data_IF_984835697670
#
_entry.id   IF_984835697670
#
_cell.length_a   1.000
_cell.length_b   1.000
_cell.length_c   1.000
_cell.angle_alpha   90.00
_cell.angle_beta   90.00
_cell.angle_gamma   90.00
#
_symmetry.space_group_name_H-M   'P 1'
#
loop_
_entity.id
_entity.type
_entity.pdbx_description
1 polymer ?
#
# COMPACT_ATOMS: atom_id res chain seq x y z
N UNK A 1 0.74 47.32 -40.27
CA UNK A 1 0.82 46.72 -39.37
C UNK A 1 -0.17 46.59 -38.56
N UNK A 2 -0.80 45.34 -38.10
CA UNK A 2 -1.98 44.69 -37.66
C UNK A 2 -2.54 45.42 -36.31
N UNK A 3 -4.19 45.25 -36.36
CA UNK A 3 -4.77 44.26 -35.80
C UNK A 3 -6.12 44.17 -35.82
N UNK A 4 -6.77 42.97 -36.10
CA UNK A 4 -8.34 42.79 -36.16
C UNK A 4 -8.95 42.79 -34.95
N UNK A 5 -10.20 42.95 -35.11
CA UNK A 5 -11.50 42.91 -34.08
C UNK A 5 -11.66 41.81 -33.23
N UNK A 6 -11.73 41.86 -32.11
CA UNK A 6 -12.71 40.91 -31.20
C UNK A 6 -13.82 39.65 -31.41
N UNK A 7 -14.36 38.79 -30.82
CA UNK A 7 -14.51 38.73 -29.36
C UNK A 7 -14.87 37.06 -28.67
N UNK A 8 -14.88 37.53 -26.89
CA UNK A 8 -16.33 36.55 -26.16
C UNK A 8 -15.62 35.79 -25.95
N UNK A 9 -15.89 35.47 -24.47
CA UNK A 9 -16.01 34.34 -23.11
C UNK A 9 -15.03 34.21 -21.93
N UNK A 10 -16.29 33.39 -20.75
CA UNK A 10 -16.31 34.33 -19.89
C UNK A 10 -15.89 33.32 -18.61
N UNK A 11 -15.87 34.28 -17.40
CA UNK A 11 -16.07 34.31 -15.94
C UNK A 11 -14.92 33.26 -15.42
N UNK A 12 -13.73 33.99 -15.06
CA UNK A 12 -12.13 33.71 -14.33
C UNK A 12 -13.10 33.70 -12.99
N UNK A 13 -14.15 32.57 -12.48
CA UNK A 13 -14.43 32.08 -11.01
C UNK A 13 -13.47 33.11 -9.62
N UNK A 14 -14.06 33.57 -9.08
CA UNK A 14 -13.50 33.30 -7.79
C UNK A 14 -11.98 32.73 -6.96
N UNK A 15 -10.98 33.50 -7.02
CA UNK A 15 -10.35 33.20 -6.39
C UNK A 15 -10.54 33.11 -4.57
N UNK A 16 -11.18 32.24 -4.19
CA UNK A 16 -10.73 31.90 -2.65
C UNK A 16 -9.90 31.67 -1.86
N UNK A 17 -8.94 32.91 -1.75
CA UNK A 17 -7.91 32.40 -0.91
C UNK A 17 -8.06 31.93 0.45
N UNK A 18 -8.01 30.81 0.64
CA UNK A 18 -8.17 30.12 2.06
C UNK A 18 -6.22 30.23 2.21
N UNK A 19 -6.30 30.71 3.33
CA UNK A 19 -5.15 30.68 4.01
C UNK A 19 -5.61 29.85 5.03
N UNK A 20 -5.58 28.93 4.95
CA UNK A 20 -5.37 27.78 6.14
C UNK A 20 -4.22 27.01 6.34
N UNK A 21 -3.65 26.60 7.64
CA UNK A 21 -2.23 26.40 7.43
C UNK A 21 -2.47 25.30 6.62
N UNK A 22 -1.16 24.84 6.09
CA UNK A 22 -0.94 24.06 4.59
C UNK A 22 -1.02 22.34 5.49
N UNK A 23 -2.42 21.98 5.52
CA UNK A 23 -2.12 20.54 5.64
C UNK A 23 -1.70 19.67 4.40
N UNK A 24 -0.49 18.82 5.57
CA UNK A 24 0.51 18.09 5.02
C UNK A 24 -0.51 16.99 4.30
N UNK A 25 -0.48 16.70 3.07
CA UNK A 25 -1.00 15.52 2.16
C UNK A 25 -1.81 14.11 2.64
N UNK A 26 -1.52 14.14 3.50
CA UNK A 26 -1.82 12.69 3.98
C UNK A 26 -2.27 12.49 5.60
N UNK A 27 -2.58 13.51 6.01
CA UNK A 27 -3.14 14.29 7.75
C UNK A 27 -4.31 14.15 7.45
N UNK A 28 -5.49 13.15 8.27
CA UNK A 28 -6.57 13.76 8.11
C UNK A 28 -7.20 13.06 9.69
N UNK A 29 -8.51 13.74 9.85
CA UNK A 29 -8.81 14.66 10.74
C UNK A 29 -10.08 13.05 11.30
N UNK A 30 -10.21 13.08 12.42
CA UNK A 30 -11.40 11.49 12.59
C UNK A 30 -12.44 11.72 11.87
N UNK A 31 -12.57 13.05 11.80
CA UNK A 31 -14.19 13.12 10.86
C UNK A 31 -13.88 13.26 9.08
N UNK A 32 -12.83 13.06 8.81
CA UNK A 32 -12.66 12.73 7.74
C UNK A 32 -12.24 11.38 6.93
N UNK A 33 -11.83 10.75 8.27
CA UNK A 33 -11.28 9.52 7.90
C UNK A 33 -12.90 8.76 8.58
N UNK A 34 -13.97 8.82 9.12
CA UNK A 34 -15.02 8.46 8.85
C UNK A 34 -16.20 8.45 7.76
N UNK A 35 -15.83 10.09 6.79
CA UNK A 35 -16.06 9.82 5.19
C UNK A 35 -14.99 8.81 4.50
N UNK A 36 -14.18 7.87 4.75
CA UNK A 36 -13.71 7.23 4.27
C UNK A 36 -14.98 6.90 2.70
N UNK A 37 -14.21 6.52 1.98
CA UNK A 37 -14.96 6.49 0.76
C UNK A 37 -15.49 5.12 0.72
N UNK A 38 -14.52 3.92 1.40
CA UNK A 38 -15.23 2.84 2.03
C UNK A 38 -16.45 2.78 2.75
N UNK A 39 -16.67 3.71 3.70
CA UNK A 39 -17.41 4.21 4.44
C UNK A 39 -18.70 4.58 3.88
N UNK A 40 -18.77 5.43 3.14
CA UNK A 40 -19.68 5.96 1.85
C UNK A 40 -19.84 4.98 1.20
N UNK A 41 -19.94 4.25 0.96
CA UNK A 41 -20.22 2.39 0.29
C UNK A 41 -20.92 2.19 1.31
N UNK A 42 -20.78 2.03 2.03
CA UNK A 42 -21.42 0.75 3.19
C UNK A 42 -20.93 -0.05 3.71
N UNK A 43 -19.42 0.65 4.31
CA UNK A 43 -18.43 -0.60 4.68
C UNK A 43 -18.71 0.00 6.31
N UNK A 44 -18.55 -0.94 7.70
CA UNK A 44 -18.60 -0.06 8.74
C UNK A 44 -16.63 -0.21 8.85
N UNK A 45 -16.34 1.35 9.91
CA UNK A 45 -15.40 1.82 9.87
C UNK A 45 -14.39 0.49 10.80
N UNK A 46 -15.21 -0.14 11.50
CA UNK A 46 -14.66 -1.30 12.18
C UNK A 46 -13.85 -2.46 11.34
N UNK A 47 -15.12 -2.65 10.08
CA UNK A 47 -14.61 -3.83 8.97
C UNK A 47 -13.56 -3.40 8.22
N UNK A 48 -13.25 -2.06 7.35
CA UNK A 48 -12.33 -1.56 6.83
C UNK A 48 -11.38 -1.49 7.41
N UNK A 49 -11.15 -1.16 8.83
CA UNK A 49 -9.49 -1.24 9.67
C UNK A 49 -9.43 -2.95 9.52
N UNK A 50 -10.34 -3.89 9.66
CA UNK A 50 -9.48 -5.69 9.72
C UNK A 50 -9.22 -6.01 8.35
N UNK A 51 -9.88 -5.01 7.41
CA UNK A 51 -9.46 -5.58 5.74
C UNK A 51 -8.06 -4.81 5.51
N UNK A 52 -7.93 -3.60 6.02
CA UNK A 52 -6.83 -3.00 5.98
C UNK A 52 -5.54 -3.77 6.67
N UNK A 53 -5.88 -4.00 7.80
CA UNK A 53 -4.97 -4.95 8.90
C UNK A 53 -4.28 -6.10 8.20
N UNK A 54 -5.81 -6.96 7.80
CA UNK A 54 -5.08 -8.40 6.89
C UNK A 54 -4.82 -8.43 5.78
N UNK A 55 -4.55 -7.21 4.98
CA UNK A 55 -3.51 -6.93 3.98
C UNK A 55 -2.59 -6.33 4.40
N UNK A 56 -2.34 -5.67 5.77
CA UNK A 56 -0.72 -5.44 6.03
C UNK A 56 0.06 -6.58 6.37
N UNK A 57 -1.06 -7.56 7.19
CA UNK A 57 -0.27 -9.02 7.47
C UNK A 57 -0.16 -9.60 6.15
N UNK A 58 -1.05 -9.81 5.46
CA UNK A 58 -0.29 -10.41 4.50
C UNK A 58 0.81 -9.95 3.25
N UNK A 59 1.00 -8.81 3.35
CA UNK A 59 2.24 -8.28 2.53
C UNK A 59 3.53 -8.55 3.51
N UNK A 60 3.38 -8.59 5.18
CA UNK A 60 4.53 -9.17 5.85
C UNK A 60 4.65 -10.58 5.46
N UNK A 61 3.81 -11.31 5.25
CA UNK A 61 3.66 -12.92 5.10
C UNK A 61 4.47 -12.83 3.57
N UNK A 62 4.01 -12.20 2.51
CA UNK A 62 4.90 -12.38 1.19
C UNK A 62 6.56 -11.70 1.62
N UNK A 63 6.66 -11.05 2.43
CA UNK A 63 7.35 -10.54 2.29
C UNK A 63 8.75 -11.44 3.35
N UNK A 64 8.15 -12.42 4.10
CA UNK A 64 9.17 -13.09 4.90
C UNK A 64 8.99 -14.69 3.63
N UNK A 65 8.22 -14.89 3.35
CA UNK A 65 8.61 -15.90 2.41
C UNK A 65 9.11 -15.58 1.36
N UNK A 66 9.13 -14.56 0.32
CA UNK A 66 10.29 -14.00 -0.04
C UNK A 66 12.14 -14.20 0.12
N UNK A 67 12.24 -13.44 1.57
CA UNK A 67 13.22 -13.53 2.03
C UNK A 67 13.52 -15.00 2.34
N UNK A 68 12.85 -16.04 2.26
CA UNK A 68 12.98 -17.12 3.32
C UNK A 68 13.55 -18.09 1.50
N UNK A 69 12.92 -17.95 0.54
CA UNK A 69 13.24 -18.36 -0.75
C UNK A 69 14.66 -17.16 -1.51
N UNK A 70 14.55 -16.22 -1.35
CA UNK A 70 15.79 -15.80 -1.88
C UNK A 70 16.45 -14.93 -0.81
N UNK A 71 17.99 -15.46 -0.39
CA UNK A 71 18.64 -14.59 0.73
C UNK A 71 19.32 -13.44 0.53
N UNK A 72 19.66 -13.56 -0.81
CA UNK A 72 20.02 -12.14 -1.20
C UNK A 72 19.44 -11.59 -1.87
N UNK A 73 19.45 -10.00 -1.51
CA UNK A 73 18.56 -9.17 -1.48
C UNK A 73 17.29 -9.26 -0.15
N UNK A 74 17.31 -9.45 0.42
CA UNK A 74 16.68 -9.25 1.66
C UNK A 74 15.40 -8.48 1.63
N UNK A 75 14.14 -8.27 1.86
CA UNK A 75 13.45 -7.39 2.20
C UNK A 75 13.46 -6.21 3.55
N UNK A 76 14.02 -5.40 3.46
CA UNK A 76 14.00 -5.18 4.90
C UNK A 76 12.86 -4.78 5.27
N UNK A 77 13.11 -4.44 6.79
CA UNK A 77 11.46 -4.29 7.51
C UNK A 77 10.97 -2.73 7.13
N UNK A 78 12.36 -2.34 7.02
CA UNK A 78 11.45 -0.60 6.65
C UNK A 78 10.92 -0.33 5.45
N UNK A 79 10.73 -1.12 3.98
CA UNK A 79 10.49 -1.39 3.20
C UNK A 79 9.04 -2.03 3.28
N UNK A 80 8.70 -2.89 4.30
CA UNK A 80 7.59 -3.67 5.01
C UNK A 80 6.62 -2.77 5.59
N UNK A 81 7.10 -1.97 6.27
CA UNK A 81 6.72 -0.41 7.13
C UNK A 81 6.07 0.11 6.33
N UNK A 82 7.12 0.26 4.82
CA UNK A 82 6.62 1.64 3.64
C UNK A 82 5.94 1.25 3.03
N UNK A 83 5.62 -0.14 2.66
CA UNK A 83 4.58 -0.97 1.94
C UNK A 83 2.80 -0.90 2.71
N UNK A 84 3.55 -0.82 4.23
CA UNK A 84 1.99 -1.02 5.00
C UNK A 84 1.45 0.08 5.11
N UNK A 85 2.37 1.31 4.90
CA UNK A 85 1.73 2.73 4.97
C UNK A 85 0.72 3.12 4.08
N UNK A 86 2.07 2.56 2.56
CA UNK A 86 1.33 3.24 1.15
C UNK A 86 -0.13 2.22 1.30
N UNK A 87 -0.57 1.07 1.62
CA UNK A 87 -1.53 0.20 1.55
C UNK A 87 -2.66 1.23 2.08
N UNK A 88 -2.38 1.45 3.65
CA UNK A 88 -3.16 2.66 4.21
C UNK A 88 -3.38 3.77 3.90
N UNK A 89 -2.94 4.71 2.83
CA UNK A 89 -2.80 5.73 1.92
C UNK A 89 -3.57 5.63 0.95
N UNK A 90 -3.33 4.08 0.53
CA UNK A 90 -4.40 4.20 -0.76
C UNK A 90 -5.78 3.97 -0.66
N UNK A 91 -5.91 3.20 0.44
CA UNK A 91 -7.83 3.05 1.06
C UNK A 91 -8.28 3.92 1.70
N UNK A 92 -7.54 5.03 2.00
CA UNK A 92 -7.99 6.53 2.56
C UNK A 92 -8.72 6.75 1.01
N UNK A 93 -8.23 7.25 -0.17
CA UNK A 93 -8.50 7.15 -1.58
C UNK A 93 -9.54 6.14 -2.26
N UNK A 94 -9.19 4.67 -1.87
CA UNK A 94 -9.56 4.38 -2.94
C UNK A 94 -10.85 3.31 -1.74
N UNK A 95 -12.05 2.67 -2.17
CA UNK A 95 -13.55 1.62 -1.61
C UNK A 95 -12.21 0.22 -1.77
N UNK A 96 -12.62 -0.60 -0.55
CA UNK A 96 -12.03 -1.94 -0.36
C UNK A 96 -13.45 -2.82 -1.03
N UNK A 97 -14.30 -2.39 -1.63
CA UNK A 97 -15.06 -3.14 -2.58
C UNK A 97 -14.79 -3.22 -3.71
N UNK A 98 -14.23 -2.08 -4.24
CA UNK A 98 -13.43 -2.37 -5.66
C UNK A 98 -12.01 -2.94 -5.70
N UNK A 99 -11.05 -2.96 -4.88
CA UNK A 99 -9.64 -3.29 -4.64
C UNK A 99 -9.73 -4.62 -3.91
N UNK A 100 -9.25 -5.66 -3.60
CA UNK A 100 -9.04 -6.45 -2.14
C UNK A 100 -7.25 -5.99 -1.70
N UNK A 101 -7.49 -5.81 -0.96
CA UNK A 101 -6.41 -5.65 0.10
C UNK A 101 -4.90 -6.17 0.37
N UNK A 102 -5.10 -7.19 -0.50
CA UNK A 102 -4.35 -8.84 -0.23
C UNK A 102 -3.45 -8.19 -1.87
N UNK A 103 -4.00 -7.99 -3.12
CA UNK A 103 -3.94 -7.76 -4.12
C UNK A 103 -2.94 -6.51 -4.39
N UNK A 104 -3.46 -5.64 -3.37
CA UNK A 104 -3.03 -4.34 -3.43
C UNK A 104 -1.89 -4.25 -2.46
N UNK A 105 -1.85 -4.85 -1.71
CA UNK A 105 -0.46 -5.08 -0.89
C UNK A 105 0.72 -5.81 -1.41
N UNK A 106 0.26 -6.71 -2.54
CA UNK A 106 1.25 -7.57 -3.28
C UNK A 106 1.95 -5.84 -4.39
N UNK A 107 1.14 -5.78 -5.04
CA UNK A 107 1.46 -4.59 -5.86
C UNK A 107 1.84 -3.53 -5.06
N UNK A 108 1.78 -2.89 -3.86
CA UNK A 108 2.43 -2.37 -3.17
C UNK A 108 3.95 -2.56 -3.04
N UNK A 109 4.16 -4.19 -2.15
CA UNK A 109 5.62 -4.46 -1.81
C UNK A 109 6.38 -4.33 -3.12
N UNK A 110 5.80 -4.73 -4.11
CA UNK A 110 6.88 -4.57 -5.53
C UNK A 110 7.26 -3.59 -5.65
N UNK A 111 6.13 -2.45 -5.88
CA UNK A 111 6.88 -0.78 -5.71
C UNK A 111 8.00 -0.29 -4.45
N UNK A 112 7.58 -0.88 -3.17
CA UNK A 112 8.45 0.07 -2.33
C UNK A 112 9.98 -0.85 -2.44
N UNK A 113 9.92 -2.34 -2.86
CA UNK A 113 10.83 -2.70 -3.08
C UNK A 113 11.97 -2.48 -3.80
N UNK A 114 11.62 -1.48 -5.11
CA UNK A 114 11.94 -1.23 -6.27
C UNK A 114 12.78 0.37 -5.42
N UNK A 115 11.99 0.72 -5.12
CA UNK A 115 11.93 2.40 -3.85
C UNK A 115 13.48 1.75 -3.32
N UNK A 116 13.12 1.00 -2.65
CA UNK A 116 14.34 0.60 -0.61
C UNK A 116 15.32 -0.26 -1.59
N UNK A 117 15.72 -0.26 -2.43
CA UNK A 117 17.03 -0.73 -3.47
C UNK A 117 17.17 -2.13 -2.76
N UNK A 118 16.04 -3.24 -2.89
CA UNK A 118 15.65 -4.58 -2.69
C UNK A 118 15.04 -5.22 -3.62
N UNK A 119 15.39 -4.84 -4.90
CA UNK A 119 14.45 -5.28 -6.26
C UNK A 119 14.70 -7.06 -6.27
N UNK A 120 13.28 -7.20 -6.02
CA UNK A 120 12.62 -8.86 -6.20
C UNK A 120 11.76 -8.52 -7.68
N UNK A 121 12.59 -10.07 -8.18
CA UNK A 121 11.89 -10.14 -9.32
C UNK A 121 10.40 -10.60 -9.72
N UNK A 122 9.21 -9.99 -10.61
CA UNK A 122 7.96 -9.97 -9.67
C UNK A 122 7.79 -11.01 -10.05
N UNK A 123 8.39 -12.21 -11.21
CA UNK A 123 7.51 -13.23 -10.87
C UNK A 123 7.53 -14.19 -9.67
N UNK A 124 8.75 -14.07 -8.88
CA UNK A 124 8.52 -14.87 -6.89
C UNK A 124 7.09 -14.01 -6.57
N UNK A 125 7.06 -12.23 -6.51
CA UNK A 125 6.28 -11.77 -6.24
C UNK A 125 4.73 -12.24 -6.58
N UNK A 126 4.53 -12.50 -7.60
CA UNK A 126 3.74 -12.95 -8.20
C UNK A 126 2.88 -14.54 -7.60
N UNK A 127 4.05 -15.17 -7.96
CA UNK A 127 3.52 -16.89 -7.50
C UNK A 127 3.74 -16.78 -6.03
N UNK A 128 4.57 -16.35 -5.36
CA UNK A 128 4.00 -16.06 -3.90
C UNK A 128 2.67 -15.69 -3.09
N UNK A 129 2.44 -14.40 -4.06
CA UNK A 129 0.84 -14.04 -4.07
C UNK A 129 -0.19 -14.92 -4.12
N UNK A 130 0.23 -15.17 -5.53
CA UNK A 130 -0.62 -16.42 -5.82
C UNK A 130 -1.09 -17.69 -4.82
N UNK A 131 -0.10 -18.29 -4.77
CA UNK A 131 0.02 -18.84 -3.23
C UNK A 131 -0.51 -19.21 -2.07
N UNK A 132 -0.15 -17.75 -1.66
CA UNK A 132 -0.90 -17.38 -0.42
C UNK A 132 -2.46 -17.23 -0.80
N UNK A 133 -2.89 -16.74 -1.72
CA UNK A 133 -4.43 -16.59 -1.80
C UNK A 133 -4.99 -17.65 -1.84
N UNK A 134 -4.31 -18.42 -2.90
CA UNK A 134 -5.18 -19.95 -3.23
C UNK A 134 -5.23 -20.49 -1.55
N UNK A 135 -4.10 -20.82 -1.00
CA UNK A 135 -4.15 -21.39 0.51
C UNK A 135 -5.35 -20.86 1.18
N UNK A 136 -5.48 -19.38 1.79
CA UNK A 136 -6.20 -18.61 1.82
C UNK A 136 -7.63 -18.98 1.33
N UNK A 137 -8.16 -19.02 0.57
CA UNK A 137 -8.95 -19.69 -0.24
C UNK A 137 -9.50 -21.19 0.01
N UNK A 138 -8.57 -22.08 0.49
CA UNK A 138 -8.54 -23.33 0.29
C UNK A 138 -8.68 -23.87 1.34
N UNK A 139 -8.47 -22.52 2.56
CA UNK A 139 -8.88 -22.89 3.88
C UNK A 139 -10.52 -23.09 4.18
N UNK A 140 -10.82 -22.11 3.02
CA UNK A 140 -12.28 -21.97 2.75
C UNK A 140 -13.04 -22.96 2.46
N UNK A 141 -12.32 -23.71 1.66
CA UNK A 141 -12.47 -24.50 0.58
C UNK A 141 -11.45 -25.40 0.02
N UNK A 142 -11.71 -27.02 0.09
CA UNK A 142 -11.18 -27.92 -0.17
C UNK A 142 -10.55 -27.78 -1.66
N UNK A 143 -9.76 -27.23 -1.91
CA UNK A 143 -9.26 -26.82 -3.08
C UNK A 143 -7.87 -27.10 -3.47
N UNK A 144 -7.10 -28.05 -4.43
CA UNK A 144 -6.18 -28.82 -4.48
C UNK A 144 -4.54 -27.78 -4.03
N UNK A 145 -3.95 -27.97 -3.40
CA UNK A 145 -2.59 -27.06 -2.92
C UNK A 145 -1.76 -27.39 -4.21
N UNK A 146 -1.76 -27.49 -5.03
CA UNK A 146 -0.75 -28.32 -6.51
C UNK A 146 -1.61 -27.63 -7.47
N UNK A 147 -2.13 -26.68 -7.75
CA UNK A 147 -1.96 -26.02 -8.96
C UNK A 147 -1.69 -25.52 -9.75
N UNK A 148 -0.38 -25.97 -10.24
CA UNK A 148 0.55 -25.33 -11.59
C UNK A 148 -0.40 -24.70 -12.00
N UNK A 149 0.73 -23.14 -11.94
CA UNK A 149 -0.18 -22.11 -12.83
C UNK A 149 0.43 -22.25 -14.30
N UNK A 150 -0.84 -22.64 -14.71
CA UNK A 150 -0.57 -22.65 -16.47
C UNK A 150 0.21 -21.08 -16.87
N UNK A 151 0.47 -20.95 -18.03
CA UNK A 151 1.28 -20.27 -18.19
C UNK A 151 0.36 -18.74 -19.11
N UNK A 152 -0.88 -18.89 -19.20
CA UNK A 152 -1.15 -18.22 -19.97
C UNK A 152 -2.20 -17.44 -18.37
N UNK A 153 -2.92 -18.16 -17.69
CA UNK A 153 -2.75 -17.74 -16.29
C UNK A 153 -2.09 -16.58 -15.58
N UNK A 154 -0.66 -17.65 -15.65
CA UNK A 154 0.58 -16.41 -15.27
C UNK A 154 0.89 -15.19 -15.57
N UNK A 155 0.86 -15.38 -16.90
CA UNK A 155 0.48 -13.89 -17.90
C UNK A 155 -0.94 -12.65 -17.20
N UNK A 156 -1.65 -13.22 -17.38
CA UNK A 156 -2.80 -12.68 -16.71
C UNK A 156 -2.86 -11.86 -15.43
N UNK A 157 -1.88 -12.48 -14.28
CA UNK A 157 -1.81 -12.15 -13.09
C UNK A 157 -0.44 -11.60 -13.14
N UNK A 158 0.35 -11.62 -13.85
CA UNK A 158 1.39 -10.36 -14.20
C UNK A 158 0.93 -9.18 -14.30
N UNK A 159 0.07 -9.11 -15.37
CA UNK A 159 -0.41 -7.95 -16.11
C UNK A 159 -1.51 -7.45 -14.73
N UNK A 160 -2.01 -8.05 -14.53
CA UNK A 160 -3.05 -7.61 -13.19
C UNK A 160 -2.36 -7.21 -12.11
N UNK A 161 -1.38 -7.18 -11.38
CA UNK A 161 -0.58 -7.22 -10.23
C UNK A 161 0.31 -5.75 -10.95
N UNK A 162 0.42 -5.28 -12.15
CA UNK A 162 1.45 -4.04 -13.10
C UNK A 162 0.33 -3.41 -12.82
N UNK A 163 -1.20 -3.59 -13.33
CA UNK A 163 -2.09 -2.15 -13.77
C UNK A 163 -2.54 -2.13 -12.05
N UNK A 164 -2.32 -3.09 -11.04
CA UNK A 164 -2.68 -2.49 -9.66
C UNK A 164 -1.82 -1.21 -9.23
N UNK A 165 0.22 -1.84 -9.05
CA UNK A 165 0.88 -0.82 -9.82
C UNK A 165 0.74 0.74 -9.87
N UNK A 166 0.22 0.59 -11.10
CA UNK A 166 0.03 1.91 -11.99
C UNK A 166 -1.06 2.28 -11.29
N UNK A 167 -2.05 2.39 -10.83
CA UNK A 167 -2.89 2.49 -10.22
C UNK A 167 -2.65 3.06 -8.71
N UNK A 168 -1.64 2.65 -8.05
CA UNK A 168 -1.36 2.63 -6.90
C UNK A 168 -0.46 4.24 -7.01
N UNK A 169 0.72 3.93 -8.26
CA UNK A 169 1.69 5.13 -8.32
C UNK A 169 1.00 6.76 -8.17
N UNK A 170 -0.30 6.71 -9.24
CA UNK A 170 -0.96 7.46 -9.77
C UNK A 170 -1.70 7.74 -8.19
N UNK A 171 -2.73 6.99 -7.36
CA UNK A 171 -2.66 7.15 -6.04
C UNK A 171 -2.00 8.21 -5.27
N UNK A 172 -0.54 7.53 -4.95
CA UNK A 172 0.41 8.35 -4.07
C UNK A 172 1.34 9.81 -4.53
N UNK A 173 0.84 10.36 -6.15
CA UNK A 173 1.36 10.83 -6.54
C UNK A 173 2.56 10.48 -6.85
N UNK A 174 3.65 9.52 -6.83
CA UNK A 174 5.08 9.58 -7.32
C UNK A 174 6.21 9.88 -6.32
N UNK A 175 4.80 10.19 -4.95
CA UNK A 175 5.56 10.14 -3.63
C UNK A 175 6.00 9.40 -2.42
N UNK A 176 7.03 9.02 -2.65
CA UNK A 176 7.39 7.66 -2.22
C UNK A 176 8.46 7.69 -0.90
N UNK A 177 8.66 9.28 -0.64
CA UNK A 177 9.00 9.69 0.41
C UNK A 177 7.98 9.69 1.61
N UNK A 178 8.31 8.76 2.51
CA UNK A 178 7.43 8.22 3.77
C UNK A 178 8.61 8.25 4.50
N UNK A 179 8.03 9.48 5.65
CA UNK A 179 8.56 9.34 6.87
C UNK A 179 8.04 8.52 7.91
N UNK A 180 8.43 7.27 7.84
CA UNK A 180 8.51 6.47 9.20
C UNK A 180 9.01 6.37 10.24
N UNK A 181 8.23 6.43 11.30
CA UNK A 181 8.94 6.46 12.91
C UNK A 181 10.07 5.63 12.65
N UNK A 182 10.17 4.42 11.89
CA UNK A 182 10.77 3.04 12.21
C UNK A 182 12.45 3.89 12.80
N UNK A 183 13.16 5.25 11.58
CA UNK A 183 14.47 5.57 12.21
C UNK A 183 14.00 6.78 13.12
N UNK A 184 13.08 7.36 13.71
CA UNK A 184 12.98 8.16 14.88
C UNK A 184 12.85 7.49 16.44
N UNK A 185 12.37 6.32 16.31
CA UNK A 185 12.24 5.06 17.07
C UNK A 185 13.08 4.38 17.04
N UNK A 186 14.24 3.94 16.12
CA UNK A 186 15.47 3.24 16.19
C UNK A 186 16.60 4.23 17.00
N UNK A 187 16.27 5.51 16.32
CA UNK A 187 17.18 6.81 17.54
C UNK A 187 16.78 6.71 19.03
N UNK A 188 15.64 6.55 19.51
CA UNK A 188 15.10 6.51 20.23
C UNK A 188 15.33 4.97 21.08
N UNK A 189 15.55 3.99 20.22
CA UNK A 189 16.11 2.74 20.87
C UNK A 189 18.07 2.57 20.94
N UNK A 190 18.15 3.65 20.95
CA UNK A 190 19.50 3.73 21.19
C UNK A 190 19.86 4.49 22.36
N UNK A 191 18.55 5.14 22.84
CA UNK A 191 18.39 5.60 23.99
C UNK A 191 17.85 4.69 24.95
N UNK A 192 17.11 3.50 24.36
CA UNK A 192 16.58 2.60 25.54
C UNK A 192 17.02 1.27 24.42
N UNK A 193 18.84 0.50 25.32
CA UNK A 193 19.63 -0.43 24.55
C UNK A 193 18.70 -1.91 25.59
N UNK A 194 18.04 -2.56 24.46
CA UNK A 194 17.89 -3.94 24.47
C UNK A 194 16.78 -4.61 23.74
N UNK A 195 16.88 -5.33 22.98
CA UNK A 195 16.13 -6.04 21.74
C UNK A 195 15.68 -5.28 20.45
N UNK A 196 16.48 -5.27 19.49
CA UNK A 196 15.92 -5.28 18.05
C UNK A 196 14.87 -6.55 17.48
N UNK A 197 14.72 -7.18 17.56
CA UNK A 197 13.69 -8.26 16.97
C UNK A 197 12.28 -7.71 18.12
N UNK A 198 12.29 -7.62 19.00
CA UNK A 198 10.62 -7.12 19.73
C UNK A 198 10.54 -5.28 19.46
N UNK A 199 11.19 -5.23 18.86
CA UNK A 199 10.87 -3.69 18.86
C UNK A 199 10.44 -3.48 17.48
N UNK A 200 11.24 -3.99 16.11
CA UNK A 200 10.20 -4.03 15.07
C UNK A 200 9.41 -4.75 14.93
N UNK A 201 8.71 -5.34 16.06
CA UNK A 201 7.25 -5.93 16.16
C UNK A 201 6.25 -4.69 16.71
N UNK A 202 7.28 -4.29 17.92
CA UNK A 202 6.30 -2.72 18.00
C UNK A 202 5.85 -1.65 17.65
N UNK A 203 6.68 -1.49 16.44
CA UNK A 203 6.77 -0.34 15.17
C UNK A 203 6.12 -1.17 14.40
N UNK A 204 5.93 -2.18 13.91
CA UNK A 204 5.06 -2.76 13.64
C UNK A 204 3.38 -2.75 14.04
N UNK A 205 3.21 -2.92 15.71
CA UNK A 205 1.97 -2.69 16.26
C UNK A 205 2.05 -1.81 15.97
N UNK A 206 2.14 -0.49 16.28
CA UNK A 206 1.94 0.69 15.88
C UNK A 206 1.45 1.33 14.63
N UNK A 207 2.02 0.41 13.47
CA UNK A 207 2.26 0.97 12.07
C UNK A 207 0.83 0.32 11.98
N UNK A 208 0.37 -1.21 12.47
CA UNK A 208 -1.18 -1.65 12.36
C UNK A 208 -2.12 -0.90 12.79
N UNK A 209 -2.15 -0.48 14.08
CA UNK A 209 -3.14 -0.36 15.20
C UNK A 209 -3.03 1.38 14.79
N UNK A 210 -2.63 2.16 14.34
CA UNK A 210 -3.13 3.53 14.20
C UNK A 210 -4.11 3.74 12.38
#
# INVERSE_FOLDING_TARGET
MNDFTLPTGPIAQSNTSSTGPIKPKWFFTEDELRRSPSCLKGISTMEEQRYIQSGCLFIRTIADRLNEMQPEGKISQLCICVSMVHLKRFFVVHTLKDFDARDVGAAVLFLTSKSEECPKRLEYIVRTWYKLRVEHEVHQKEVDRTAVINKETYHKLVEYIVWIENIVLQTIGFNFAIDIPHPFVLRAKDLFRKNDNKFAEFVFWLTTDM
#
